data_IF_818873359716
#
_entry.id   IF_818873359716
#
_cell.length_a   1.000
_cell.length_b   1.000
_cell.length_c   1.000
_cell.angle_alpha   90.00
_cell.angle_beta   90.00
_cell.angle_gamma   90.00
#
_symmetry.space_group_name_H-M   'P 1'
#
loop_
_entity.id
_entity.type
_entity.pdbx_description
1 polymer ?
#
# COMPACT_ATOMS: atom_id res chain seq x y z
N UNK A 1 -0.81 -7.29 -15.31
CA UNK A 1 -2.46 -7.26 -14.82
C UNK A 1 -2.37 -7.01 -13.47
N UNK A 2 -3.51 -6.40 -13.74
CA UNK A 2 -3.99 -4.94 -12.62
C UNK A 2 -4.09 -4.95 -11.31
N UNK A 3 -4.20 -6.61 -10.95
CA UNK A 3 -5.50 -6.58 -9.64
C UNK A 3 -5.02 -6.78 -8.48
N UNK A 4 -3.42 -6.61 -8.39
CA UNK A 4 -2.73 -5.98 -6.84
C UNK A 4 -3.62 -4.79 -6.19
N UNK A 5 -4.34 -4.14 -6.97
CA UNK A 5 -4.66 -2.29 -6.77
C UNK A 5 -6.54 -2.58 -5.76
N UNK A 6 -6.93 -3.61 -6.48
CA UNK A 6 -8.89 -4.68 -6.00
C UNK A 6 -8.36 -4.38 -4.48
N UNK A 7 -8.89 -4.34 -4.00
CA UNK A 7 -9.15 -4.48 -2.27
C UNK A 7 -9.73 -6.05 -2.05
N UNK A 8 -10.28 -6.06 -2.72
CA UNK A 8 -10.46 -8.09 -3.02
C UNK A 8 -9.56 -8.83 -3.25
N UNK A 9 -8.15 -8.47 -3.85
CA UNK A 9 -6.79 -9.34 -3.37
C UNK A 9 -5.95 -9.06 -2.57
N UNK A 10 -6.57 -7.96 -1.32
CA UNK A 10 -5.28 -7.86 -0.42
C UNK A 10 -5.69 -8.94 0.93
N UNK A 11 -4.05 -9.11 1.00
CA UNK A 11 -4.01 -9.85 2.51
C UNK A 11 -4.55 -9.04 3.21
N UNK A 12 -4.56 -9.68 4.73
CA UNK A 12 -4.85 -9.33 5.94
C UNK A 12 -3.96 -8.15 6.27
N UNK A 13 -2.59 -8.11 6.26
CA UNK A 13 -1.73 -7.23 6.60
C UNK A 13 -1.29 -6.18 5.83
N UNK A 14 -1.61 -5.85 4.21
CA UNK A 14 -1.78 -5.18 3.16
C UNK A 14 -3.20 -4.39 3.47
N UNK A 15 -4.61 -4.89 3.79
CA UNK A 15 -5.95 -4.21 4.07
C UNK A 15 -5.29 -3.12 5.58
N UNK A 16 -4.48 -4.02 6.62
CA UNK A 16 -4.59 -3.12 7.95
C UNK A 16 -3.50 -2.34 7.61
N UNK A 17 -2.78 -1.69 6.48
CA UNK A 17 -1.28 -1.22 6.28
C UNK A 17 -2.07 -0.06 5.84
N UNK A 18 -3.35 -0.82 4.95
CA UNK A 18 -4.31 0.30 4.56
C UNK A 18 -5.19 1.59 5.53
N UNK A 19 -5.65 0.71 6.59
CA UNK A 19 -6.41 1.30 7.38
C UNK A 19 -5.84 1.92 8.63
N UNK A 20 -4.26 2.21 8.38
CA UNK A 20 -3.35 2.88 9.31
C UNK A 20 -3.19 4.05 8.90
N UNK A 21 -3.02 3.93 6.93
CA UNK A 21 -3.07 5.24 6.35
C UNK A 21 -4.34 6.47 6.23
N UNK A 22 -5.45 5.46 6.76
CA UNK A 22 -7.10 5.71 7.01
C UNK A 22 -7.01 7.12 8.11
N UNK A 23 -5.84 7.13 8.72
CA UNK A 23 -5.81 7.58 10.06
C UNK A 23 -7.05 7.59 10.79
N UNK A 24 -7.63 6.27 10.90
CA UNK A 24 -9.62 6.59 11.63
C UNK A 24 -9.12 6.42 12.77
N UNK A 25 -7.98 6.38 13.82
CA UNK A 25 -7.32 6.63 15.27
C UNK A 25 -7.76 5.00 15.86
N UNK A 26 -8.08 4.15 15.44
CA UNK A 26 -7.81 2.35 15.65
C UNK A 26 -6.67 2.61 15.63
N UNK A 27 -6.66 1.76 17.09
CA UNK A 27 -5.37 1.25 18.05
C UNK A 27 -4.80 0.06 17.66
N UNK A 28 -3.91 -0.46 18.29
CA UNK A 28 -3.17 -1.74 17.83
C UNK A 28 -3.83 -3.31 18.07
N UNK A 29 -4.89 -3.06 19.12
CA UNK A 29 -6.06 -3.93 19.61
C UNK A 29 -6.85 -4.25 18.98
N UNK A 30 -7.53 -2.39 18.26
CA UNK A 30 -8.44 -2.90 17.05
C UNK A 30 -7.79 -3.53 15.60
N UNK A 31 -6.61 -3.51 15.54
CA UNK A 31 -6.18 -3.94 14.16
C UNK A 31 -5.88 -5.58 14.36
N UNK A 32 -5.34 -5.59 15.72
CA UNK A 32 -5.05 -7.02 16.39
C UNK A 32 -6.40 -8.10 16.00
N UNK A 33 -7.67 -7.33 15.98
CA UNK A 33 -8.87 -8.68 16.06
C UNK A 33 -8.83 -8.95 13.97
N UNK A 34 -8.65 -7.60 13.42
CA UNK A 34 -8.57 -8.11 11.89
C UNK A 34 -7.07 -9.48 11.77
N UNK A 35 -6.46 -9.02 12.45
CA UNK A 35 -5.28 -10.23 12.31
C UNK A 35 -5.62 -11.89 13.07
N UNK A 36 -6.07 -11.60 13.81
CA UNK A 36 -6.69 -12.58 14.41
C UNK A 36 -7.94 -13.84 13.94
N UNK A 37 -8.45 -12.70 13.17
CA UNK A 37 -9.77 -13.51 12.75
C UNK A 37 -8.70 -13.72 11.04
N UNK A 38 -7.81 -13.02 10.69
CA UNK A 38 -7.52 -13.36 9.53
C UNK A 38 -8.29 -12.78 8.12
N UNK A 39 -8.92 -11.31 8.92
CA UNK A 39 -9.89 -10.68 8.14
C UNK A 39 -9.40 -10.27 6.62
N UNK A 40 -9.37 -10.63 5.76
CA UNK A 40 -8.84 -10.34 3.65
C UNK A 40 -9.40 -9.07 3.59
N UNK A 41 -8.86 -8.44 2.43
CA UNK A 41 -10.00 -7.01 2.01
C UNK A 41 -11.12 -7.65 1.40
N UNK A 42 -11.14 -8.67 0.90
CA UNK A 42 -12.53 -9.41 0.27
C UNK A 42 -13.53 -10.03 0.79
N UNK A 43 -12.92 -10.26 2.27
CA UNK A 43 -13.91 -10.81 3.44
C UNK A 43 -14.18 -9.19 4.60
N UNK A 44 -13.42 -8.30 4.69
CA UNK A 44 -13.53 -7.33 5.18
C UNK A 44 -14.47 -6.02 4.25
N UNK A 45 -14.47 -6.48 2.98
CA UNK A 45 -15.83 -5.62 2.18
C UNK A 45 -17.07 -6.74 2.37
N UNK A 46 -17.30 -7.79 2.46
CA UNK A 46 -18.80 -8.33 3.27
C UNK A 46 -18.72 -8.47 4.70
N UNK A 47 -18.14 -7.69 5.35
CA UNK A 47 -18.28 -7.36 6.93
C UNK A 47 -19.64 -6.73 7.05
N UNK A 48 -20.35 -7.13 7.66
CA UNK A 48 -21.43 -6.66 8.20
C UNK A 48 -21.05 -5.63 9.77
N UNK A 49 -21.66 -4.61 10.05
CA UNK A 49 -21.84 -4.15 11.46
C UNK A 49 -21.60 -4.87 12.29
N UNK A 50 -22.45 -6.10 12.65
CA UNK A 50 -22.88 -7.37 13.31
C UNK A 50 -21.82 -8.11 13.47
N UNK A 51 -20.74 -8.27 12.20
CA UNK A 51 -19.96 -9.51 12.09
C UNK A 51 -18.64 -9.05 12.78
N UNK A 52 -18.39 -7.12 12.45
CA UNK A 52 -17.37 -7.18 13.23
C UNK A 52 -17.75 -6.52 14.90
N UNK A 53 -18.96 -6.74 15.27
CA UNK A 53 -19.39 -6.92 16.86
C UNK A 53 -18.72 -7.98 17.35
N UNK A 54 -19.03 -9.57 16.76
CA UNK A 54 -18.46 -10.93 16.68
C UNK A 54 -17.38 -11.10 16.71
N UNK A 55 -16.27 -10.35 15.98
CA UNK A 55 -15.20 -10.71 16.03
C UNK A 55 -14.61 -10.04 17.07
N UNK A 56 -15.42 -9.02 18.30
CA UNK A 56 -15.05 -8.58 19.64
C UNK A 56 -14.46 -6.95 19.30
N UNK A 57 -15.00 -6.13 18.36
CA UNK A 57 -14.35 -4.76 18.16
C UNK A 57 -15.51 -4.04 18.84
N UNK A 58 -15.47 -2.90 19.64
CA UNK A 58 -16.12 -2.23 20.41
C UNK A 58 -16.78 -1.24 19.35
N UNK A 59 -17.93 -0.32 19.59
CA UNK A 59 -18.87 -0.11 18.92
C UNK A 59 -18.25 1.33 17.78
N UNK A 60 -17.12 1.69 18.79
CA UNK A 60 -16.67 3.21 18.26
C UNK A 60 -15.46 2.65 16.95
N UNK A 61 -14.97 1.73 17.07
CA UNK A 61 -14.02 0.91 15.56
C UNK A 61 -15.17 0.35 14.79
N UNK A 62 -16.26 -0.14 15.10
CA UNK A 62 -16.99 -0.78 14.60
C UNK A 62 -17.38 0.49 13.38
N UNK A 63 -18.00 1.34 14.00
CA UNK A 63 -18.73 2.61 13.32
C UNK A 63 -17.45 3.09 12.08
N UNK A 64 -16.32 3.55 12.30
CA UNK A 64 -15.74 3.46 11.77
C UNK A 64 -15.49 2.79 10.03
N UNK A 65 -14.96 1.47 10.64
CA UNK A 65 -14.57 0.46 9.58
C UNK A 65 -16.23 0.14 8.43
N UNK A 66 -17.46 0.26 9.48
CA UNK A 66 -17.95 0.30 8.62
C UNK A 66 -18.53 1.04 7.93
N UNK A 67 -18.42 2.61 7.60
CA UNK A 67 -17.94 3.76 6.88
C UNK A 67 -17.09 3.31 5.66
N UNK A 68 -15.80 2.86 6.55
CA UNK A 68 -15.14 3.08 5.38
C UNK A 68 -15.14 1.31 3.92
N UNK A 69 -15.84 0.23 4.83
CA UNK A 69 -16.30 -0.83 3.83
C UNK A 69 -17.36 0.19 2.75
N UNK A 70 -18.24 0.69 3.28
CA UNK A 70 -18.93 1.74 2.40
C UNK A 70 -18.23 2.57 0.94
N UNK A 71 -17.46 3.01 1.99
CA UNK A 71 -16.23 4.01 0.76
C UNK A 71 -15.64 3.38 -0.06
N UNK A 72 -14.87 1.96 0.09
CA UNK A 72 -14.48 0.90 -0.58
C UNK A 72 -15.73 0.51 -1.93
N UNK A 73 -16.20 0.06 -1.19
CA UNK A 73 -17.50 -0.43 -2.54
C UNK A 73 -18.32 0.36 -3.61
N UNK A 74 -18.63 1.29 -2.92
CA UNK A 74 -18.61 3.29 -3.93
C UNK A 74 -17.27 3.58 -4.52
N UNK A 75 -15.63 2.79 -4.23
CA UNK A 75 -15.04 3.44 -5.53
C UNK A 75 -14.42 2.19 -5.27
N UNK A 76 -14.55 1.02 -5.86
CA UNK A 76 -13.85 -0.26 -5.93
C UNK A 76 -12.15 -0.20 -6.52
N UNK A 77 -12.07 0.89 -7.40
CA UNK A 77 -11.24 1.39 -8.48
C UNK A 77 -10.32 2.19 -7.90
N UNK A 78 -9.99 2.60 -6.42
CA UNK A 78 -8.67 3.50 -6.53
C UNK A 78 -7.47 2.72 -6.15
N UNK A 79 -6.63 2.88 -7.15
CA UNK A 79 -5.26 2.97 -7.01
C UNK A 79 -4.48 3.12 -5.58
N UNK A 80 -3.88 2.32 -5.22
CA UNK A 80 -3.17 2.70 -4.12
C UNK A 80 -2.66 4.02 -4.06
N UNK A 81 -2.18 4.61 -5.01
CA UNK A 81 -1.96 6.27 -5.38
C UNK A 81 -3.13 7.35 -4.86
N UNK A 82 -4.39 6.81 -5.00
CA UNK A 82 -5.35 7.53 -4.76
C UNK A 82 -6.13 7.92 -3.65
N UNK A 83 -5.35 7.45 -2.47
CA UNK A 83 -4.58 7.32 -0.76
C UNK A 83 -4.24 9.08 -0.12
N UNK A 84 -3.06 9.04 -1.05
CA UNK A 84 -2.30 10.21 -0.83
C UNK A 84 -2.19 10.99 -2.38
N UNK A 85 -2.63 12.64 -2.69
CA UNK A 85 -1.95 13.41 -3.80
C UNK A 85 -0.51 13.40 -3.85
N UNK A 86 0.20 13.61 -5.20
CA UNK A 86 1.34 13.55 -5.08
C UNK A 86 1.91 14.42 -4.34
N UNK A 87 1.09 15.26 -3.78
CA UNK A 87 1.92 16.65 -2.66
C UNK A 87 1.79 16.42 -1.34
N UNK A 88 1.08 15.28 -1.04
CA UNK A 88 0.92 14.52 -0.25
C UNK A 88 2.11 13.16 0.49
N UNK A 89 2.33 12.72 -0.93
CA UNK A 89 3.66 12.05 -0.58
C UNK A 89 4.80 12.60 -0.69
N UNK A 90 4.77 13.72 -1.35
CA UNK A 90 6.29 14.40 -1.15
C UNK A 90 6.72 15.83 -0.36
N UNK A 91 5.52 15.93 0.67
CA UNK A 91 5.45 16.80 1.40
C UNK A 91 6.10 15.88 2.57
N UNK A 92 6.14 14.30 2.43
CA UNK A 92 6.96 13.46 3.55
C UNK A 92 8.59 13.93 3.27
N UNK A 93 8.92 14.23 2.48
CA UNK A 93 10.46 14.09 1.96
C UNK A 93 10.65 15.78 2.18
N UNK A 94 9.82 16.57 2.64
CA UNK A 94 9.88 17.92 2.39
C UNK A 94 10.03 19.09 1.25
N UNK A 95 9.07 18.20 0.08
CA UNK A 95 8.64 18.62 -1.02
C UNK A 95 7.50 18.71 -1.08
N UNK A 96 7.22 20.44 -0.81
CA UNK A 96 6.39 21.29 -1.00
C UNK A 96 5.66 21.37 -2.71
N UNK A 97 5.45 20.27 -2.95
CA UNK A 97 4.91 20.34 -4.60
C UNK A 97 4.18 19.37 -5.38
N UNK A 98 3.01 19.50 -6.11
CA UNK A 98 2.10 18.48 -6.99
C UNK A 98 2.71 18.37 -8.30
N UNK A 99 4.13 18.77 -8.08
CA UNK A 99 4.82 18.17 -9.59
C UNK A 99 5.66 17.21 -9.73
N UNK A 100 5.74 16.35 -10.10
CA UNK A 100 7.08 15.29 -10.55
C UNK A 100 8.42 15.87 -10.67
N UNK A 101 8.48 17.18 -11.80
CA UNK A 101 9.49 17.82 -11.93
C UNK A 101 10.17 18.28 -10.38
N UNK A 102 9.77 18.73 -9.49
CA UNK A 102 9.94 18.94 -8.27
C UNK A 102 11.04 17.70 -7.19
N UNK A 103 10.86 16.66 -7.87
CA UNK A 103 11.55 15.52 -7.24
C UNK A 103 13.16 15.58 -7.82
N UNK A 104 13.91 16.13 -6.68
CA UNK A 104 14.85 16.14 -7.18
C UNK A 104 15.80 14.67 -8.26
N UNK A 105 16.72 15.28 -9.22
CA UNK A 105 17.48 14.06 -9.44
C UNK A 105 17.97 13.35 -8.94
N UNK A 106 18.08 12.03 -8.91
CA UNK A 106 18.81 11.08 -7.98
C UNK A 106 20.13 11.37 -8.64
N UNK A 107 21.18 11.75 -8.27
CA UNK A 107 22.62 11.99 -8.47
C UNK A 107 23.47 11.21 -7.73
N UNK A 108 23.58 9.82 -7.20
CA UNK A 108 24.22 9.30 -6.01
C UNK A 108 25.64 8.87 -6.72
N UNK A 109 26.37 9.04 -5.82
CA UNK A 109 28.27 9.26 -6.04
C UNK A 109 27.79 7.55 -5.88
N UNK A 110 28.55 6.51 -6.71
CA UNK A 110 28.53 4.82 -7.38
C UNK A 110 28.72 3.96 -6.27
N UNK A 111 29.67 4.68 -5.00
CA UNK A 111 30.22 4.28 -3.79
C UNK A 111 29.67 4.77 -2.74
N UNK A 112 28.82 5.55 -2.88
CA UNK A 112 27.67 5.96 -1.57
C UNK A 112 27.06 4.94 -0.87
N UNK A 113 26.59 5.11 0.89
CA UNK A 113 25.73 4.07 1.09
C UNK A 113 24.34 4.35 0.87
N UNK A 114 23.82 5.39 0.07
CA UNK A 114 22.65 5.51 -0.40
C UNK A 114 22.59 5.14 -1.81
N UNK A 115 23.24 4.94 -2.40
CA UNK A 115 23.58 4.19 -3.83
C UNK A 115 23.41 2.59 -3.45
N UNK A 116 23.78 1.99 -2.49
CA UNK A 116 24.05 0.41 -2.02
C UNK A 116 22.40 0.31 -1.46
N UNK A 117 21.93 0.99 -0.62
CA UNK A 117 20.22 1.22 -0.08
C UNK A 117 19.63 1.58 -1.48
N UNK A 118 19.91 2.18 -2.25
CA UNK A 118 18.95 1.93 -3.50
C UNK A 118 18.79 0.73 -4.65
N UNK A 119 20.15 -0.23 -4.52
CA UNK A 119 20.09 -0.65 -5.38
C UNK A 119 19.47 -2.10 -4.28
N UNK A 120 19.89 -2.04 -2.78
CA UNK A 120 19.10 -3.43 -2.40
C UNK A 120 17.12 -3.11 -2.20
N UNK A 121 17.47 -1.82 -2.14
CA UNK A 121 15.87 -1.59 -2.41
C UNK A 121 15.11 -2.06 -3.54
N UNK A 122 15.53 -1.84 -5.08
CA UNK A 122 15.02 -2.23 -6.06
C UNK A 122 15.16 -4.04 -6.37
N UNK A 123 16.33 -4.32 -5.79
CA UNK A 123 16.39 -5.72 -5.92
C UNK A 123 15.33 -6.85 -4.77
N UNK A 124 15.18 -6.07 -3.82
CA UNK A 124 14.29 -6.51 -2.84
C UNK A 124 12.49 -6.52 -3.76
N UNK A 125 12.22 -5.17 -4.14
CA UNK A 125 10.99 -4.99 -5.42
C UNK A 125 10.76 -6.58 -5.87
N UNK A 126 12.23 -6.59 -7.20
CA UNK A 126 11.90 -7.63 -7.80
C UNK A 126 12.04 -9.37 -7.12
N UNK A 127 12.57 -9.13 -6.18
CA UNK A 127 12.33 -10.30 -5.27
C UNK A 127 11.22 -10.72 -5.05
N UNK A 128 10.25 -9.48 -4.86
CA UNK A 128 8.79 -9.55 -4.17
C UNK A 128 7.64 -9.90 -5.26
N UNK A 129 7.95 -9.45 -6.23
CA UNK A 129 7.24 -9.56 -7.36
C UNK A 129 6.96 -11.30 -7.88
N UNK A 130 7.42 -12.34 -7.15
CA UNK A 130 7.19 -13.77 -7.34
C UNK A 130 8.31 -14.27 -8.55
N UNK A 131 7.38 -15.36 -9.54
CA UNK A 131 8.34 -16.00 -10.83
C UNK A 131 8.01 -15.22 -11.79
N UNK A 132 9.16 -14.58 -12.53
CA UNK A 132 8.62 -14.55 -13.97
C UNK A 132 7.32 -14.89 -14.94
N UNK A 133 6.89 -14.03 -15.14
CA UNK A 133 5.40 -14.55 -16.11
C UNK A 133 5.00 -13.21 -16.76
N UNK A 134 4.50 -13.31 -18.02
CA UNK A 134 4.52 -12.29 -18.79
C UNK A 134 3.56 -11.24 -18.26
N UNK A 135 2.56 -11.32 -17.09
CA UNK A 135 2.00 -10.04 -16.63
C UNK A 135 2.52 -9.79 -15.46
N UNK A 136 4.23 -9.79 -15.50
CA UNK A 136 4.93 -8.99 -14.60
C UNK A 136 6.33 -8.49 -14.80
N UNK A 137 6.63 -9.69 -16.64
CA UNK A 137 7.98 -9.41 -16.93
C UNK A 137 7.72 -7.73 -17.78
N UNK A 138 7.16 -7.27 -18.21
CA UNK A 138 7.19 -5.38 -18.14
C UNK A 138 7.67 -4.87 -16.77
N UNK A 139 7.13 -5.17 -16.16
CA UNK A 139 7.33 -4.15 -14.70
C UNK A 139 8.76 -4.69 -14.37
N UNK A 140 9.57 -6.11 -14.36
CA UNK A 140 10.71 -5.80 -13.76
C UNK A 140 11.35 -6.10 -14.64
N UNK A 141 11.49 -5.34 -16.08
CA UNK A 141 12.17 -4.71 -17.20
C UNK A 141 12.55 -3.78 -16.95
N UNK A 142 11.42 -2.91 -16.26
CA UNK A 142 11.99 -1.41 -15.53
C UNK A 142 12.87 -1.34 -14.73
N UNK A 143 12.83 -2.12 -13.76
CA UNK A 143 13.92 -2.02 -12.30
C UNK A 143 14.89 -2.55 -13.05
N UNK A 144 15.05 -3.79 -14.15
CA UNK A 144 16.09 -3.76 -14.43
C UNK A 144 17.04 -2.79 -15.16
N UNK A 145 15.92 -1.93 -15.93
CA UNK A 145 16.45 -1.15 -17.00
C UNK A 145 17.04 0.10 -15.77
N UNK A 146 16.67 0.11 -15.14
CA UNK A 146 17.08 1.34 -13.86
C UNK A 146 18.31 0.67 -13.00
N UNK A 147 18.70 -0.32 -13.15
CA UNK A 147 20.03 -1.09 -12.15
C UNK A 147 21.18 -0.55 -13.36
N UNK A 148 20.63 -0.84 -14.79
CA UNK A 148 21.41 -1.13 -15.86
C UNK A 148 21.98 0.19 -16.54
N UNK A 149 21.35 1.36 -16.05
CA UNK A 149 21.25 2.82 -16.27
C UNK A 149 22.09 3.77 -15.10
N UNK A 150 22.34 2.73 -14.18
CA UNK A 150 23.23 3.21 -13.01
C UNK A 150 24.21 2.46 -12.79
N UNK A 151 24.59 1.81 -13.21
CA UNK A 151 26.20 0.69 -13.26
C UNK A 151 27.14 1.47 -14.41
#
# INVERSE_FOLDING_TARGET
EHDSYLVENWDTETLIDFLKEQNLKLDDDDLGVLRNEKITGLSFLDMSKEDFMQAGLKMGPVKLLTKEVQVLKEKPKRAFSSYRSLSEVLAKYDINSDSITSIPQFAPEENSPEFKLCIDDILRRIKNMGPVVDSNEAMRCEYISTILHTA
#
